data_IF_969640165590
#
_entry.id   IF_969640165590
#
_cell.length_a   1.000
_cell.length_b   1.000
_cell.length_c   1.000
_cell.angle_alpha   90.00
_cell.angle_beta   90.00
_cell.angle_gamma   90.00
#
_symmetry.space_group_name_H-M   'P 1'
#
loop_
_entity.id
_entity.type
_entity.pdbx_description
1 polymer ?
#
# COMPACT_ATOMS: atom_id res chain seq x y z
N UNK A 1 -30.83 -20.90 25.16
CA UNK A 1 -29.66 -21.09 25.51
C UNK A 1 -28.58 -21.15 24.46
N UNK A 2 -27.54 -20.32 24.09
CA UNK A 2 -27.75 -19.42 22.70
C UNK A 2 -27.04 -20.25 22.14
N UNK A 3 -26.96 -20.32 20.66
CA UNK A 3 -26.11 -20.62 19.70
C UNK A 3 -24.75 -19.91 19.09
N UNK A 4 -23.69 -20.11 19.14
CA UNK A 4 -22.51 -19.44 18.70
C UNK A 4 -21.65 -20.45 18.00
N UNK A 5 -21.42 -20.40 17.23
CA UNK A 5 -21.08 -20.02 15.61
C UNK A 5 -20.45 -20.49 14.40
N UNK A 6 -20.92 -21.31 13.42
CA UNK A 6 -19.54 -21.69 12.27
C UNK A 6 -18.61 -20.89 11.67
N UNK A 7 -17.55 -21.23 11.78
CA UNK A 7 -16.19 -20.46 11.50
C UNK A 7 -16.19 -20.26 10.08
N UNK A 8 -16.84 -19.33 9.42
CA UNK A 8 -17.10 -18.86 8.22
C UNK A 8 -15.67 -18.02 7.61
N UNK A 9 -15.22 -18.99 6.83
CA UNK A 9 -14.03 -18.38 6.13
C UNK A 9 -14.05 -16.86 5.45
N UNK A 10 -13.58 -16.03 5.91
CA UNK A 10 -12.54 -15.01 4.59
C UNK A 10 -12.22 -14.36 5.28
N UNK A 11 -10.71 -13.70 5.77
CA UNK A 11 -10.43 -12.68 5.48
C UNK A 11 -9.31 -12.90 4.80
N UNK A 12 -8.90 -12.56 3.29
CA UNK A 12 -8.37 -12.87 2.47
C UNK A 12 -7.08 -11.88 3.18
N UNK A 13 -5.56 -11.71 3.59
CA UNK A 13 -4.60 -11.17 3.89
C UNK A 13 -4.94 -9.89 3.40
N UNK A 14 -5.83 -8.64 4.18
CA UNK A 14 -5.49 -7.43 4.41
C UNK A 14 -4.42 -7.01 5.24
N UNK A 15 -3.26 -6.19 5.10
CA UNK A 15 -2.08 -5.98 5.29
C UNK A 15 -2.72 -4.96 7.36
N UNK A 16 -1.78 -5.47 8.00
CA UNK A 16 -1.95 -5.33 9.76
C UNK A 16 -1.94 -3.86 10.08
N UNK A 17 -1.77 -3.28 8.94
CA UNK A 17 -2.18 -1.30 9.88
C UNK A 17 -3.14 -1.05 9.49
N UNK A 18 -4.16 -1.41 8.25
CA UNK A 18 -5.55 -0.66 8.46
C UNK A 18 -6.74 -1.69 9.39
N UNK A 19 -6.50 -1.93 10.34
CA UNK A 19 -8.08 -2.34 10.72
C UNK A 19 -8.14 -1.58 12.41
N UNK A 20 -6.74 -1.30 12.75
CA UNK A 20 -6.24 -0.22 13.89
C UNK A 20 -6.92 0.97 13.68
N UNK A 21 -6.76 2.12 12.55
CA UNK A 21 -7.07 3.30 12.24
C UNK A 21 -7.86 3.32 11.04
N UNK A 22 -8.74 4.81 11.03
CA UNK A 22 -9.85 5.10 10.25
C UNK A 22 -9.28 5.87 9.07
N UNK A 23 -8.71 6.46 9.57
CA UNK A 23 -7.59 7.42 8.28
C UNK A 23 -6.62 7.36 8.42
N UNK A 24 -5.64 6.82 7.63
CA UNK A 24 -4.29 6.39 7.20
C UNK A 24 -3.37 8.18 7.55
N UNK A 25 -4.34 9.27 7.67
CA UNK A 25 -3.61 10.56 7.67
C UNK A 25 -3.79 10.99 9.51
N UNK A 26 -3.07 11.40 10.25
CA UNK A 26 -3.22 12.29 11.47
C UNK A 26 -3.46 13.72 10.82
N UNK A 27 -4.14 14.51 11.74
CA UNK A 27 -4.17 15.83 11.46
C UNK A 27 -2.91 16.42 11.01
N UNK A 28 -1.62 16.12 11.64
CA UNK A 28 -0.18 16.70 11.99
C UNK A 28 0.35 16.45 10.34
N UNK A 29 -0.08 15.35 9.46
CA UNK A 29 0.27 14.94 8.31
C UNK A 29 0.74 13.69 8.59
N UNK A 30 1.24 13.35 9.74
CA UNK A 30 2.08 11.87 10.30
C UNK A 30 1.09 10.56 9.47
N UNK A 31 1.92 10.07 8.62
CA UNK A 31 1.28 8.74 8.26
C UNK A 31 1.14 7.69 9.27
N UNK A 32 0.03 6.84 10.09
CA UNK A 32 0.06 5.74 10.71
C UNK A 32 0.77 4.83 11.21
N UNK A 33 1.46 4.42 9.74
CA UNK A 33 2.79 3.56 9.89
C UNK A 33 3.96 3.86 10.73
N UNK A 34 3.89 4.76 11.00
CA UNK A 34 5.04 5.16 12.07
C UNK A 34 4.34 5.01 13.68
N UNK A 35 3.86 4.74 13.60
CA UNK A 35 3.29 4.34 14.65
C UNK A 35 3.66 2.60 15.53
N UNK A 36 4.35 2.01 14.19
CA UNK A 36 4.77 0.76 14.59
C UNK A 36 6.20 0.74 13.98
N UNK A 37 6.30 1.12 12.55
CA UNK A 37 7.74 1.42 11.56
C UNK A 37 8.56 2.68 11.90
N UNK A 38 9.50 2.75 13.43
CA UNK A 38 9.77 3.56 13.89
C UNK A 38 11.42 4.27 13.92
N UNK A 39 11.65 3.53 12.65
CA UNK A 39 13.28 4.10 12.08
C UNK A 39 12.92 5.05 10.79
N UNK A 40 13.34 5.62 10.20
CA UNK A 40 12.75 6.96 9.43
C UNK A 40 13.72 6.30 7.87
N UNK A 41 13.37 6.50 7.17
CA UNK A 41 13.56 5.87 5.78
C UNK A 41 13.05 6.99 4.82
N UNK A 42 13.77 7.19 4.06
CA UNK A 42 13.14 8.13 2.75
C UNK A 42 12.49 7.64 1.56
N UNK A 43 11.84 7.80 1.49
CA UNK A 43 11.17 7.39 0.24
C UNK A 43 10.45 8.94 -0.80
N UNK A 44 10.53 8.43 -2.35
CA UNK A 44 10.33 9.51 -3.18
C UNK A 44 8.61 8.99 -3.84
N UNK A 45 8.09 10.21 -4.63
CA UNK A 45 7.29 10.13 -5.38
C UNK A 45 7.28 11.11 -6.56
N UNK A 46 7.15 10.31 -7.44
CA UNK A 46 7.25 10.64 -8.96
C UNK A 46 5.68 10.93 -9.48
N UNK A 47 5.04 11.77 -9.70
CA UNK A 47 4.03 12.27 -10.92
C UNK A 47 3.72 13.54 -11.52
N UNK A 48 3.27 13.34 -12.96
CA UNK A 48 2.91 14.14 -13.64
C UNK A 48 2.63 15.63 -13.25
N UNK A 49 3.06 16.84 -13.41
CA UNK A 49 2.67 18.10 -12.78
C UNK A 49 1.70 18.43 -13.12
N UNK A 50 0.94 18.12 -13.91
CA UNK A 50 -0.73 18.12 -14.51
C UNK A 50 -1.47 17.23 -15.09
N UNK A 51 -2.38 16.64 -14.59
CA UNK A 51 -3.44 16.09 -15.86
C UNK A 51 -4.67 16.02 -16.25
N UNK A 52 -5.34 15.85 -17.01
CA UNK A 52 -6.34 16.07 -18.00
C UNK A 52 -7.42 15.64 -17.16
N UNK A 53 -8.71 16.03 -17.02
CA UNK A 53 -10.04 15.06 -16.62
C UNK A 53 -10.08 13.43 -17.24
N UNK A 54 -10.52 12.30 -16.88
CA UNK A 54 -10.67 11.18 -16.96
C UNK A 54 -9.24 10.39 -17.57
N UNK A 55 -7.79 11.19 -17.49
CA UNK A 55 -6.87 10.49 -18.01
C UNK A 55 -6.36 9.74 -17.04
N UNK A 56 -5.70 8.26 -17.27
CA UNK A 56 -4.73 7.87 -16.91
C UNK A 56 -2.95 8.00 -16.19
N UNK A 57 -2.54 8.14 -15.51
CA UNK A 57 -1.02 8.32 -15.12
C UNK A 57 -0.35 7.76 -14.04
N UNK A 58 0.51 7.97 -14.41
CA UNK A 58 2.02 6.82 -13.58
C UNK A 58 2.00 8.01 -12.33
N UNK A 59 1.93 7.29 -11.14
CA UNK A 59 2.65 7.83 -9.70
C UNK A 59 3.99 6.61 -9.52
N UNK A 60 4.95 6.96 -9.53
CA UNK A 60 6.16 6.27 -9.60
C UNK A 60 7.00 6.54 -8.17
N UNK A 61 6.50 5.51 -7.29
CA UNK A 61 7.10 5.16 -5.95
C UNK A 61 8.26 4.53 -5.80
N UNK A 62 9.69 5.31 -4.70
CA UNK A 62 10.89 4.56 -4.88
C UNK A 62 11.14 4.38 -3.15
N UNK A 63 11.01 3.47 -2.86
CA UNK A 63 11.52 3.21 -1.43
C UNK A 63 13.19 2.77 -1.62
N UNK A 64 13.90 3.96 -1.73
CA UNK A 64 15.56 3.07 -1.79
C UNK A 64 16.08 2.39 -0.03
N UNK A 65 16.75 1.30 -0.49
CA UNK A 65 17.31 0.99 0.56
C UNK A 65 18.33 -0.23 0.17
N UNK A 66 19.29 -0.62 1.13
CA UNK A 66 20.49 -1.63 0.63
C UNK A 66 20.07 -2.66 0.69
N UNK A 67 19.80 -3.35 -0.73
CA UNK A 67 19.65 -4.74 -1.05
C UNK A 67 21.04 -5.74 -0.50
N UNK A 68 22.02 -5.07 -0.50
CA UNK A 68 22.85 -6.63 0.32
C UNK A 68 22.22 -6.09 1.53
N UNK A 69 22.03 -5.14 2.53
CA UNK A 69 21.72 -5.57 4.11
C UNK A 69 20.52 -6.98 4.20
N UNK A 70 20.13 -7.46 5.05
CA UNK A 70 19.20 -8.68 5.26
C UNK A 70 18.70 -7.93 6.61
N UNK A 71 17.57 -8.12 7.15
CA UNK A 71 16.56 -7.87 8.18
C UNK A 71 16.66 -8.98 9.19
N UNK A 72 16.32 -9.18 10.22
CA UNK A 72 15.95 -10.12 11.05
C UNK A 72 14.63 -10.90 11.10
N UNK A 73 14.14 -11.89 10.76
CA UNK A 73 12.74 -12.36 10.10
C UNK A 73 12.02 -12.71 11.43
N UNK A 74 10.77 -13.52 11.50
CA UNK A 74 10.05 -13.84 12.76
C UNK A 74 10.49 -14.76 13.14
N UNK A 75 11.75 -15.54 12.55
CA UNK A 75 11.97 -17.04 12.85
C UNK A 75 13.50 -16.63 13.65
N UNK A 76 14.19 -15.40 13.46
CA UNK A 76 15.10 -15.30 13.90
C UNK A 76 16.39 -15.14 13.19
N UNK A 77 16.43 -15.80 11.98
CA UNK A 77 16.93 -15.83 10.73
C UNK A 77 16.91 -14.32 10.06
N UNK A 78 18.40 -14.37 8.99
CA UNK A 78 18.27 -13.56 8.33
C UNK A 78 17.69 -13.52 6.40
N UNK A 79 17.12 -12.54 6.21
CA UNK A 79 16.29 -12.64 5.36
C UNK A 79 16.14 -11.23 4.55
N UNK A 80 15.19 -11.48 3.12
CA UNK A 80 15.43 -9.96 2.70
C UNK A 80 14.26 -8.90 2.81
N UNK A 81 14.20 -7.82 2.56
CA UNK A 81 13.13 -6.90 2.73
C UNK A 81 11.84 -6.76 2.50
N UNK A 82 10.82 -7.00 3.24
CA UNK A 82 9.04 -6.61 2.21
C UNK A 82 9.01 -4.77 2.03
N UNK A 83 8.46 -4.86 1.04
CA UNK A 83 7.74 -3.20 0.80
C UNK A 83 6.75 -2.99 0.72
N UNK A 84 6.11 -1.77 1.28
CA UNK A 84 5.14 -1.69 0.97
C UNK A 84 4.11 0.18 1.33
N UNK A 85 3.62 0.68 0.50
CA UNK A 85 3.43 1.85 0.45
C UNK A 85 1.31 2.38 0.94
N UNK A 86 1.54 3.09 1.15
CA UNK A 86 -0.30 3.99 1.49
C UNK A 86 -0.08 5.12 0.71
N UNK A 87 -0.84 4.88 -0.40
CA UNK A 87 -0.95 6.18 -1.09
C UNK A 87 -2.37 6.90 -1.44
N UNK A 88 -2.24 8.22 -0.61
CA UNK A 88 -3.07 8.91 -0.52
C UNK A 88 -3.93 9.97 -1.71
N UNK A 89 -4.40 9.88 -2.30
CA UNK A 89 -5.05 10.39 -3.49
C UNK A 89 -5.94 11.35 -2.80
N UNK A 90 -6.02 12.46 -3.96
CA UNK A 90 -7.03 13.23 -4.10
C UNK A 90 -8.16 13.13 -3.98
N UNK A 91 -9.69 13.74 -3.58
CA UNK A 91 -10.78 12.81 -3.63
C UNK A 91 -11.17 13.06 -5.30
N UNK A 92 -11.88 11.77 -5.37
CA UNK A 92 -11.96 11.74 -7.27
C UNK A 92 -11.12 10.91 -8.33
N UNK A 93 -9.95 10.77 -7.31
CA UNK A 93 -8.80 9.76 -8.33
C UNK A 93 -8.93 8.94 -7.36
N UNK A 94 -8.77 7.80 -8.47
CA UNK A 94 -9.21 6.22 -8.50
C UNK A 94 -7.74 5.47 -8.67
N UNK A 95 -7.56 4.19 -8.34
CA UNK A 95 -6.79 3.29 -9.26
C UNK A 95 -7.60 3.02 -10.68
N UNK A 96 -6.94 3.41 -11.81
CA UNK A 96 -6.91 3.06 -12.95
C UNK A 96 -7.64 1.58 -13.04
N UNK A 97 -8.97 1.31 -13.90
CA UNK A 97 -9.54 0.36 -14.16
C UNK A 97 -8.71 -0.62 -15.13
N UNK A 98 -8.74 -1.88 -15.17
CA UNK A 98 -7.55 -2.45 -15.37
C UNK A 98 -7.77 -2.61 -17.24
N UNK A 99 -8.71 -2.44 -17.34
CA UNK A 99 -9.23 -2.12 -19.35
C UNK A 99 -8.51 -0.92 -19.91
N UNK A 100 -8.30 0.50 -18.74
CA UNK A 100 -7.51 1.56 -19.15
C UNK A 100 -6.06 1.58 -19.09
N UNK A 101 -5.57 0.39 -18.84
CA UNK A 101 -4.12 0.58 -18.37
C UNK A 101 -3.35 -0.32 -19.52
N UNK A 102 -2.71 0.44 -20.10
CA UNK A 102 -2.03 -0.05 -21.52
C UNK A 102 -1.46 -1.54 -21.31
N UNK A 103 -1.17 -2.07 -21.84
CA UNK A 103 0.42 -3.39 -21.90
C UNK A 103 1.39 -2.87 -21.22
N UNK A 104 2.17 -2.04 -22.11
CA UNK A 104 3.07 -1.92 -21.25
C UNK A 104 3.20 -1.40 -19.66
N UNK A 105 2.34 -0.55 -19.35
CA UNK A 105 1.87 -0.12 -17.82
C UNK A 105 1.55 -1.04 -17.15
N UNK A 106 0.69 -2.59 -17.44
CA UNK A 106 0.42 -3.72 -16.64
C UNK A 106 1.93 -3.93 -16.91
N UNK A 107 2.69 -4.27 -17.78
CA UNK A 107 4.05 -5.29 -17.30
C UNK A 107 4.82 -4.43 -15.92
N UNK A 108 5.03 -3.01 -16.27
CA UNK A 108 5.68 -2.09 -15.15
C UNK A 108 5.16 -2.29 -13.47
N UNK A 109 3.80 -2.57 -13.97
CA UNK A 109 2.61 -3.03 -12.82
C UNK A 109 3.35 -4.35 -11.98
N UNK A 110 3.42 -5.32 -12.95
CA UNK A 110 3.89 -6.56 -13.02
C UNK A 110 3.04 -7.04 -11.77
N UNK A 111 3.49 -7.62 -10.81
CA UNK A 111 2.73 -8.86 -9.66
C UNK A 111 1.94 -7.48 -8.62
N UNK A 112 2.07 -6.43 -8.29
CA UNK A 112 2.08 -5.34 -7.35
C UNK A 112 0.13 -5.67 -7.22
N UNK A 113 -0.25 -5.74 -6.08
CA UNK A 113 -1.57 -5.65 -5.78
C UNK A 113 -1.89 -4.33 -4.75
N UNK A 114 -2.81 -4.15 -5.68
CA UNK A 114 -3.12 -2.85 -4.98
C UNK A 114 -4.64 -3.03 -4.03
N UNK A 115 -4.82 -2.15 -3.00
CA UNK A 115 -5.85 -2.72 -2.14
C UNK A 115 -6.55 -1.10 -1.55
N UNK A 116 -7.76 -0.68 -2.15
CA UNK A 116 -8.73 0.41 -1.47
C UNK A 116 -8.22 0.37 0.25
N UNK A 117 -8.06 1.28 0.40
CA UNK A 117 -8.14 1.38 2.15
C UNK A 117 -8.78 1.11 3.12
N UNK A 118 -10.29 1.41 2.78
CA UNK A 118 -11.52 1.30 3.25
C UNK A 118 -12.75 0.36 1.75
N UNK A 119 -13.04 -0.28 1.95
CA UNK A 119 -14.37 -1.17 1.04
C UNK A 119 -15.30 0.35 0.72
N UNK A 120 -15.32 0.24 -0.04
CA UNK A 120 -16.55 1.43 -0.68
C UNK A 120 -18.31 0.80 -0.66
#
# INVERSE_FOLDING_TARGET
MQNRNPFSWRKKQMARSIYGYENPRETTGRIVCANCHLANKPVEIEVPQAVLPDTVFEAIVRIPYDMQLKQVLANGKKGGLNVGAVLILPEGFELAPTDRISPELKEKIGQFVFQSYRPQ
#
